data_IF_290689292982
#
_entry.id   IF_290689292982
#
_cell.length_a   1.000
_cell.length_b   1.000
_cell.length_c   1.000
_cell.angle_alpha   90.00
_cell.angle_beta   90.00
_cell.angle_gamma   90.00
#
_symmetry.space_group_name_H-M   'P 1'
#
loop_
_entity.id
_entity.type
_entity.pdbx_description
1 polymer ?
#
# COMPACT_ATOMS: atom_id res chain seq x y z
N UNK A 1 -8.04 -3.48 4.92
CA UNK A 1 -9.64 -3.07 4.39
C UNK A 1 -10.00 -1.89 4.94
N UNK A 2 -10.68 -1.52 3.43
CA UNK A 2 -11.67 -0.03 3.83
C UNK A 2 -12.38 -0.10 4.91
N UNK A 3 -12.25 0.09 5.87
CA UNK A 3 -13.76 0.47 6.98
C UNK A 3 -14.84 1.12 6.49
N UNK A 4 -15.73 1.21 6.66
CA UNK A 4 -17.43 1.34 6.50
C UNK A 4 -17.73 1.04 5.07
N UNK A 5 -16.97 0.49 4.00
CA UNK A 5 -17.41 -0.04 2.91
C UNK A 5 -17.71 -1.05 2.73
N UNK A 6 -18.17 -2.31 3.27
CA UNK A 6 -18.21 -3.55 2.84
C UNK A 6 -18.91 -4.14 1.50
N UNK A 7 -19.37 -3.56 0.94
CA UNK A 7 -20.05 -4.09 -0.29
C UNK A 7 -19.09 -3.81 -1.16
N UNK A 8 -18.37 -2.60 -1.27
CA UNK A 8 -17.16 -1.82 -2.24
C UNK A 8 -16.18 -3.12 -2.30
N UNK A 9 -16.01 -3.03 -0.99
CA UNK A 9 -14.79 -4.19 -0.71
C UNK A 9 -14.85 -5.46 -0.84
N UNK A 10 -16.01 -6.27 -1.15
CA UNK A 10 -15.98 -7.33 -1.92
C UNK A 10 -16.68 -7.10 -3.29
N UNK A 11 -16.67 -5.93 -3.89
CA UNK A 11 -17.22 -5.78 -5.81
C UNK A 11 -15.55 -5.31 -5.81
N UNK A 12 -14.47 -5.23 -5.37
CA UNK A 12 -13.22 -5.11 -5.79
C UNK A 12 -12.34 -6.60 -5.59
N UNK A 13 -12.57 -7.82 -5.20
CA UNK A 13 -12.76 -9.37 -5.46
C UNK A 13 -13.21 -9.56 -6.70
N UNK A 14 -14.82 -9.40 -6.41
CA UNK A 14 -15.20 -9.54 -8.21
C UNK A 14 -14.12 -9.28 -8.95
N UNK A 15 -14.09 -7.91 -9.28
CA UNK A 15 -13.71 -7.10 -10.18
C UNK A 15 -12.57 -8.03 -10.70
N UNK A 16 -11.63 -7.95 -9.63
CA UNK A 16 -9.80 -8.28 -9.64
C UNK A 16 -10.02 -10.20 -9.96
N UNK A 17 -11.31 -11.14 -10.03
CA UNK A 17 -11.71 -12.02 -10.52
C UNK A 17 -12.54 -12.06 -11.76
N UNK A 18 -12.78 -11.03 -12.67
CA UNK A 18 -13.70 -11.07 -13.68
C UNK A 18 -14.94 -11.42 -13.33
N UNK A 19 -15.59 -10.65 -12.19
CA UNK A 19 -16.91 -11.21 -11.85
C UNK A 19 -17.12 -12.56 -11.54
N UNK A 20 -16.17 -13.58 -11.85
CA UNK A 20 -15.98 -14.93 -10.85
C UNK A 20 -16.30 -14.93 -9.66
N UNK A 21 -17.45 -15.95 -8.68
CA UNK A 21 -17.83 -15.92 -7.95
C UNK A 21 -17.01 -16.57 -7.09
N UNK A 22 -16.74 -17.86 -7.45
CA UNK A 22 -16.26 -19.01 -6.82
C UNK A 22 -14.36 -18.61 -6.83
N UNK A 23 -13.95 -17.54 -7.44
CA UNK A 23 -12.54 -17.07 -7.81
C UNK A 23 -12.26 -16.44 -6.69
N UNK A 24 -13.35 -15.33 -6.93
CA UNK A 24 -13.38 -13.95 -6.00
C UNK A 24 -13.53 -14.27 -4.45
N UNK A 25 -14.24 -15.22 -4.07
CA UNK A 25 -14.54 -16.22 -2.53
C UNK A 25 -13.10 -16.76 -2.58
N UNK A 26 -12.75 -17.75 -3.18
CA UNK A 26 -11.15 -18.35 -2.45
C UNK A 26 -10.19 -16.91 -2.48
N UNK A 27 -10.27 -15.75 -3.62
CA UNK A 27 -9.03 -14.64 -3.16
C UNK A 27 -9.63 -14.29 -1.72
N UNK A 28 -10.46 -14.22 -1.85
CA UNK A 28 -11.19 -13.17 -0.38
C UNK A 28 -10.87 -13.91 0.68
N UNK A 29 -11.12 -15.22 0.90
CA UNK A 29 -10.30 -16.32 1.96
C UNK A 29 -9.27 -16.46 2.03
N UNK A 30 -8.55 -16.68 0.89
CA UNK A 30 -6.66 -16.58 1.19
C UNK A 30 -6.83 -15.21 1.53
N UNK A 31 -7.11 -14.35 1.41
CA UNK A 31 -6.56 -12.87 1.85
C UNK A 31 -6.63 -12.49 3.50
N UNK A 32 -8.38 -13.07 3.92
CA UNK A 32 -7.68 -12.97 5.66
C UNK A 32 -7.50 -13.96 6.19
N UNK A 33 -7.16 -15.01 5.51
CA UNK A 33 -6.32 -16.34 6.05
C UNK A 33 -4.69 -15.69 6.42
N UNK A 34 -4.42 -15.30 5.37
CA UNK A 34 -3.04 -14.42 4.87
C UNK A 34 -3.30 -13.27 6.46
N UNK A 35 -4.30 -12.14 6.50
CA UNK A 35 -4.07 -11.39 7.17
C UNK A 35 -3.96 -11.76 8.95
N UNK A 36 -4.76 -12.75 9.47
CA UNK A 36 -5.09 -13.46 10.58
C UNK A 36 -3.47 -13.80 10.66
N UNK A 37 -2.73 -14.75 9.89
CA UNK A 37 -1.87 -15.23 10.05
C UNK A 37 -0.28 -14.82 9.90
N UNK A 38 -0.74 -13.52 9.66
CA UNK A 38 0.52 -12.13 9.56
C UNK A 38 0.00 -11.14 10.42
N UNK A 39 -0.96 -11.12 11.38
CA UNK A 39 -1.74 -10.49 12.39
C UNK A 39 -1.43 -8.77 11.80
N UNK A 40 -2.25 -8.66 10.68
CA UNK A 40 -2.10 -7.76 9.74
C UNK A 40 -3.17 -6.40 10.34
N UNK A 41 -4.34 -6.83 10.95
CA UNK A 41 -5.13 -5.68 11.68
C UNK A 41 -4.55 -5.18 12.70
N UNK A 42 -3.48 -5.49 13.60
CA UNK A 42 -2.73 -4.87 14.30
C UNK A 42 -1.04 -4.38 14.02
N UNK A 43 -0.85 -4.51 12.79
CA UNK A 43 0.12 -4.47 12.38
C UNK A 43 0.31 -2.30 12.18
N UNK A 44 -0.62 -1.89 12.38
CA UNK A 44 -0.28 -0.38 12.46
C UNK A 44 0.24 0.17 14.27
N UNK A 45 -0.24 -1.26 14.99
CA UNK A 45 0.38 -0.67 16.47
C UNK A 45 1.67 -1.42 16.73
N UNK A 46 2.17 -1.70 15.13
CA UNK A 46 3.61 -2.77 15.33
C UNK A 46 4.62 -2.04 14.80
N UNK A 47 5.24 -0.79 15.35
CA UNK A 47 6.68 -0.21 14.88
C UNK A 47 7.92 -0.73 14.38
N UNK A 48 8.46 -0.35 13.68
CA UNK A 48 9.55 -0.84 13.28
C UNK A 48 11.04 -0.20 14.30
N UNK A 49 11.17 -1.16 14.89
CA UNK A 49 12.37 -0.53 15.93
C UNK A 49 13.55 -1.31 15.44
N UNK A 50 14.61 -0.78 16.18
CA UNK A 50 14.86 0.57 16.67
C UNK A 50 14.40 1.49 15.57
N UNK A 51 14.06 2.95 16.25
CA UNK A 51 13.62 4.55 15.37
C UNK A 51 14.83 4.39 14.55
N UNK A 52 15.72 4.44 14.31
CA UNK A 52 17.07 4.32 13.06
C UNK A 52 16.94 2.99 12.51
N UNK A 53 16.38 2.33 12.87
CA UNK A 53 15.93 1.65 11.76
C UNK A 53 14.59 1.48 10.82
N UNK A 54 14.11 2.45 11.41
CA UNK A 54 12.58 2.84 10.69
C UNK A 54 12.82 3.92 10.04
N UNK A 55 13.98 5.20 10.37
CA UNK A 55 14.68 6.01 9.66
C UNK A 55 15.27 5.68 8.36
N UNK A 56 16.30 4.16 8.84
CA UNK A 56 16.79 4.04 7.39
C UNK A 56 15.65 3.76 6.57
N UNK A 57 14.95 2.58 6.82
CA UNK A 57 13.62 2.43 5.84
C UNK A 57 13.57 3.64 5.13
N UNK A 58 12.91 4.36 6.05
CA UNK A 58 12.56 5.76 5.10
C UNK A 58 13.36 6.49 4.27
N UNK A 59 14.94 6.37 5.05
CA UNK A 59 15.50 7.21 3.72
C UNK A 59 16.05 6.16 2.83
N UNK A 60 15.83 5.34 2.53
CA UNK A 60 16.04 4.22 1.34
C UNK A 60 14.53 3.71 0.55
N UNK A 61 13.43 4.18 0.71
CA UNK A 61 12.08 3.94 0.53
C UNK A 61 11.42 5.12 0.30
N UNK A 62 11.79 6.01 -0.81
CA UNK A 62 10.98 7.17 -0.81
C UNK A 62 9.63 7.07 -1.42
N UNK A 63 9.20 7.39 -0.64
CA UNK A 63 7.66 7.29 -0.86
C UNK A 63 6.97 8.43 0.22
N UNK A 64 6.06 8.61 -0.25
CA UNK A 64 5.27 9.70 0.27
C UNK A 64 3.76 9.54 -0.28
N UNK A 65 3.01 10.33 0.78
CA UNK A 65 1.61 10.61 0.52
C UNK A 65 1.69 12.63 -0.08
N UNK A 66 1.09 12.72 -0.95
CA UNK A 66 1.58 14.43 -1.71
C UNK A 66 -0.24 14.90 -1.69
N UNK A 67 -0.93 14.94 -0.99
CA UNK A 67 -1.86 15.52 -1.29
C UNK A 67 -2.85 15.10 -2.15
N UNK A 68 -4.03 15.44 -3.13
CA UNK A 68 -5.30 15.01 -3.85
C UNK A 68 -5.12 15.42 -5.01
N UNK A 69 -5.70 14.14 -6.18
CA UNK A 69 -5.49 14.79 -7.32
C UNK A 69 -6.74 15.63 -7.39
N UNK A 70 -7.57 16.29 -9.04
CA UNK A 70 -8.37 17.11 -8.91
C UNK A 70 -9.63 16.65 -8.95
N UNK A 71 -9.51 15.58 -8.97
CA UNK A 71 -10.73 14.62 -8.81
C UNK A 71 -10.76 13.44 -7.08
N UNK A 72 -9.87 14.12 -6.30
CA UNK A 72 -9.83 14.17 -4.89
C UNK A 72 -8.99 12.27 -4.96
N UNK A 73 -8.58 12.10 -5.70
CA UNK A 73 -8.22 10.86 -5.65
C UNK A 73 -6.59 11.09 -4.50
N UNK A 74 -6.65 10.33 -3.35
CA UNK A 74 -5.16 10.64 -2.63
C UNK A 74 -3.96 10.65 -3.18
N UNK A 75 -2.67 11.33 -3.48
CA UNK A 75 -1.83 11.16 -4.80
C UNK A 75 -0.38 9.95 -3.81
N UNK A 76 0.09 9.22 -4.03
CA UNK A 76 1.30 8.73 -3.47
C UNK A 76 2.44 8.87 -4.10
N UNK A 77 3.19 9.91 -3.98
CA UNK A 77 4.94 9.83 -4.81
C UNK A 77 5.81 8.99 -4.54
N UNK A 78 6.06 8.29 -5.41
CA UNK A 78 7.35 7.38 -4.90
C UNK A 78 8.50 7.91 -5.92
N UNK A 79 9.98 8.43 -5.27
CA UNK A 79 11.21 8.55 -5.96
C UNK A 79 11.57 6.91 -6.30
N UNK A 80 11.06 5.73 -7.02
CA UNK A 80 11.64 4.80 -7.82
C UNK A 80 13.24 4.86 -8.19
N UNK A 81 13.40 6.29 -8.80
CA UNK A 81 15.09 5.51 -9.24
C UNK A 81 16.16 5.90 -8.65
N UNK A 82 15.55 6.84 -7.39
CA UNK A 82 16.47 7.64 -6.02
C UNK A 82 16.25 6.29 -4.81
N UNK A 83 14.99 5.92 -4.97
CA UNK A 83 15.12 4.31 -3.77
C UNK A 83 16.05 3.44 -3.64
N UNK A 84 16.62 3.00 -2.60
CA UNK A 84 17.98 1.86 -2.98
C UNK A 84 17.63 0.76 -2.10
N UNK A 85 16.70 0.99 -1.58
CA UNK A 85 16.62 -0.77 -0.54
C UNK A 85 17.24 -1.16 0.33
N UNK A 86 18.78 -0.03 0.51
CA UNK A 86 20.19 -1.15 0.81
C UNK A 86 20.51 -0.85 2.71
N UNK A 87 19.34 -0.45 2.92
CA UNK A 87 20.11 0.18 4.88
C UNK A 87 18.98 -0.50 5.55
N UNK A 88 18.11 -1.88 4.95
CA UNK A 88 17.67 -2.94 6.02
C UNK A 88 17.17 -4.58 5.06
N UNK A 89 16.98 -5.32 6.17
CA UNK A 89 16.22 -6.34 4.87
C UNK A 89 14.73 -6.44 4.57
N UNK A 90 15.04 -7.34 3.32
CA UNK A 90 13.55 -7.14 2.98
C UNK A 90 12.27 -7.09 3.53
N UNK A 91 12.33 -7.73 4.60
CA UNK A 91 11.22 -7.98 5.41
C UNK A 91 10.71 -6.55 5.64
N UNK A 92 11.11 -5.68 6.39
CA UNK A 92 11.50 -4.38 7.01
C UNK A 92 10.48 -3.43 5.67
N UNK A 93 10.87 -3.83 4.80
CA UNK A 93 10.93 -3.22 4.02
C UNK A 93 8.84 -3.31 3.19
N UNK A 94 9.00 -4.76 3.48
CA UNK A 94 7.92 -5.44 3.23
C UNK A 94 6.65 -5.15 4.35
N UNK A 95 7.13 -4.77 5.72
CA UNK A 95 6.13 -4.34 6.74
C UNK A 95 5.78 -2.70 6.46
N UNK A 96 7.11 -2.05 5.97
CA UNK A 96 6.79 -1.01 5.88
C UNK A 96 5.66 -0.33 4.62
N UNK A 97 5.92 -1.47 3.43
CA UNK A 97 4.43 -0.82 2.56
C UNK A 97 3.08 -1.25 2.66
N UNK A 98 3.40 -2.82 3.83
CA UNK A 98 2.17 -3.46 4.15
C UNK A 98 1.14 -2.18 5.63
N UNK A 99 2.41 -1.63 6.30
CA UNK A 99 1.61 -0.56 7.32
C UNK A 99 1.41 0.83 6.12
N UNK A 100 1.74 0.96 5.16
CA UNK A 100 0.56 2.45 4.51
C UNK A 100 -0.17 2.01 3.77
N UNK A 101 0.11 0.52 3.53
CA UNK A 101 -1.43 0.32 2.90
C UNK A 101 -2.37 0.17 3.59
N UNK A 102 -2.10 -0.53 5.04
CA UNK A 102 -3.07 -0.69 5.81
C UNK A 102 -3.54 1.20 6.34
N UNK A 103 -2.74 1.87 6.67
CA UNK A 103 -3.03 3.28 6.71
C UNK A 103 -3.66 4.01 5.54
N UNK A 104 -3.14 3.34 4.11
CA UNK A 104 -4.16 4.42 3.61
C UNK A 104 -5.76 3.35 3.66
N UNK A 105 -6.07 2.35 3.83
CA UNK A 105 -7.18 1.67 3.30
C UNK A 105 -8.34 2.28 5.07
N UNK A 106 -7.09 2.59 5.95
CA UNK A 106 -8.31 2.77 7.35
C UNK A 106 -8.60 4.35 7.68
N UNK A 107 -7.55 5.05 6.93
CA UNK A 107 -7.38 6.12 7.20
C UNK A 107 -7.58 7.35 6.03
N UNK A 108 -6.62 7.26 5.28
CA UNK A 108 -6.55 8.22 3.74
C UNK A 108 -8.03 7.91 2.92
N UNK A 109 -8.10 6.84 2.67
CA UNK A 109 -9.52 6.56 1.54
C UNK A 109 -10.94 6.79 2.22
N UNK A 110 -10.87 7.12 3.68
CA UNK A 110 -11.90 6.85 4.53
C UNK A 110 -11.92 8.54 4.93
N UNK A 111 -11.27 9.31 4.68
CA UNK A 111 -10.63 10.68 5.03
C UNK A 111 -11.43 11.48 4.14
N UNK A 112 -10.79 10.56 2.44
CA UNK A 112 -11.10 11.55 1.23
C UNK A 112 -12.27 10.90 0.77
N UNK A 113 -13.04 9.94 1.07
CA UNK A 113 -14.54 10.13 0.56
C UNK A 113 -15.68 10.81 1.83
N UNK A 114 -15.53 11.17 2.72
CA UNK A 114 -15.58 12.07 3.68
C UNK A 114 -15.43 13.39 3.56
N UNK A 115 -14.19 14.30 2.59
CA UNK A 115 -13.96 15.29 2.48
C UNK A 115 -14.71 15.55 0.90
N UNK A 116 -14.96 14.50 -0.15
CA UNK A 116 -15.16 14.72 -1.43
C UNK A 116 -16.34 14.34 -0.95
N UNK A 117 -17.27 14.01 -0.27
CA UNK A 117 -19.14 13.75 -0.36
C UNK A 117 -18.96 12.38 -1.22
N UNK A 118 -17.76 11.47 -1.90
CA UNK A 118 -18.49 10.18 -2.36
C UNK A 118 -17.12 9.14 -2.54
N UNK A 119 -17.55 8.20 -2.61
CA UNK A 119 -16.90 6.88 -2.07
C UNK A 119 -15.34 6.64 -2.99
N UNK A 120 -14.21 6.87 -2.47
CA UNK A 120 -12.90 6.82 -2.90
C UNK A 120 -12.19 5.82 -2.66
N UNK A 121 -11.75 4.66 -3.42
CA UNK A 121 -11.38 3.53 -2.97
C UNK A 121 -10.04 3.27 -3.68
N UNK A 122 -9.67 4.16 -4.03
CA UNK A 122 -8.08 3.88 -5.18
C UNK A 122 -7.35 5.38 -5.22
N UNK A 123 -6.22 5.47 -4.90
CA UNK A 123 -5.19 6.60 -5.29
C UNK A 123 -4.71 6.26 -6.66
N UNK A 124 -3.88 7.69 -6.52
CA UNK A 124 -3.04 7.47 -8.00
C UNK A 124 -1.35 7.43 -7.12
N UNK A 125 -0.87 6.82 -8.01
CA UNK A 125 0.40 6.77 -7.96
C UNK A 125 1.34 7.76 -8.80
N UNK A 126 2.45 8.42 -8.58
CA UNK A 126 3.38 9.00 -9.42
C UNK A 126 4.53 8.45 -8.94
N UNK A 127 5.10 7.83 -10.30
CA UNK A 127 6.48 7.06 -10.22
C UNK A 127 7.45 7.92 -10.42
N UNK A 128 8.28 8.58 -9.80
CA UNK A 128 9.93 9.37 -10.53
C UNK A 128 10.64 8.21 -11.17
N UNK A 129 10.69 8.49 -12.10
CA UNK A 129 11.93 7.57 -12.49
C UNK A 129 13.12 7.99 -13.14
N UNK A 130 13.66 9.08 -12.16
CA UNK A 130 14.66 9.96 -12.25
C UNK A 130 15.96 9.68 -11.61
N UNK A 131 17.34 9.38 -12.45
CA UNK A 131 18.31 8.72 -11.37
C UNK A 131 17.90 7.28 -11.71
N UNK A 132 16.92 6.72 -12.36
CA UNK A 132 17.49 5.14 -12.02
C UNK A 132 18.15 4.83 -13.35
N UNK A 133 18.77 3.93 -13.22
CA UNK A 133 19.77 3.06 -13.44
C UNK A 133 19.46 1.86 -14.06
N UNK A 134 19.54 1.49 -15.16
CA UNK A 134 19.35 0.15 -15.76
C UNK A 134 19.94 -1.30 -14.75
N UNK A 135 21.39 -1.31 -14.20
CA UNK A 135 21.96 -1.83 -13.44
C UNK A 135 20.98 -1.86 -11.78
N UNK A 136 19.93 -1.21 -11.56
CA UNK A 136 18.97 -1.03 -10.55
C UNK A 136 17.75 -2.26 -10.98
N UNK A 137 17.66 -2.07 -12.30
CA UNK A 137 16.79 -3.48 -12.42
C UNK A 137 17.51 -4.87 -12.34
N UNK A 138 18.48 -5.35 -12.09
CA UNK A 138 19.07 -6.56 -11.94
C UNK A 138 18.55 -6.84 -10.61
N UNK A 139 18.43 -5.49 -9.26
CA UNK A 139 18.27 -5.96 -7.89
C UNK A 139 16.93 -6.28 -8.14
N UNK A 140 15.63 -6.66 -9.44
CA UNK A 140 14.35 -7.25 -9.17
C UNK A 140 14.87 -8.27 -9.30
N UNK A 141 14.66 -9.64 -8.27
CA UNK A 141 14.45 -11.01 -8.48
C UNK A 141 12.91 -11.22 -9.27
N UNK A 142 12.95 -11.33 -10.23
CA UNK A 142 11.86 -12.47 -11.63
C UNK A 142 12.05 -13.78 -10.46
#
# INVERSE_FOLDING_TARGET
>A
MHQGYPTEALVRFLKARDWNVQKAHKMLIDCLQWRILNEIDNILAKPIIPTDLYRAVRDSQLVGLSGYSKEGLPVIAIGVGLSTYDKASVNYYVQSHIQMNEYRDRVVLPTATEKYGRHISTCLKVLDMTGLKLSALNQIKV
#
